data_IF_459123509635
#
_entry.id   IF_459123509635
#
_cell.length_a   1.000
_cell.length_b   1.000
_cell.length_c   1.000
_cell.angle_alpha   90.00
_cell.angle_beta   90.00
_cell.angle_gamma   90.00
#
_symmetry.space_group_name_H-M   'P 1'
#
loop_
_entity.id
_entity.type
_entity.pdbx_description
1 polymer ?
#
# COMPACT_ATOMS: atom_id res chain seq x y z
N UNK A 1 8.34 28.94 2.08
CA UNK A 1 7.67 27.79 1.99
C UNK A 1 8.85 26.70 1.73
N UNK A 2 8.21 25.29 2.74
CA UNK A 2 8.58 24.29 2.96
C UNK A 2 7.99 23.10 1.13
N UNK A 3 9.23 23.37 0.07
CA UNK A 3 8.63 22.28 -0.62
C UNK A 3 8.58 20.55 -0.32
N UNK A 4 6.83 20.29 0.01
CA UNK A 4 6.60 19.04 0.39
C UNK A 4 7.25 17.92 -1.23
N UNK A 5 8.48 17.52 -0.64
CA UNK A 5 9.09 16.64 -1.72
C UNK A 5 8.08 15.52 -1.52
N UNK A 6 7.50 14.56 -2.88
CA UNK A 6 6.40 13.47 -2.48
C UNK A 6 7.47 12.06 -2.72
N UNK A 7 7.07 10.81 -1.86
CA UNK A 7 8.20 10.10 -2.08
C UNK A 7 8.10 9.75 -3.68
N UNK A 8 9.47 8.95 -3.75
CA UNK A 8 9.49 8.46 -5.39
C UNK A 8 8.49 6.92 -5.35
N UNK A 9 8.52 6.12 -6.72
CA UNK A 9 7.80 5.16 -6.79
C UNK A 9 8.79 4.52 -6.28
N UNK A 10 9.96 4.47 -5.86
CA UNK A 10 11.22 3.81 -6.03
C UNK A 10 11.21 3.52 -4.67
N UNK A 11 10.93 4.60 -4.15
CA UNK A 11 11.18 4.75 -2.27
C UNK A 11 9.23 3.53 -1.83
N UNK A 12 8.39 4.36 -2.38
CA UNK A 12 7.08 2.95 -2.01
C UNK A 12 7.32 1.63 -2.33
N UNK A 13 7.95 0.94 -3.02
CA UNK A 13 8.26 0.00 -3.76
C UNK A 13 9.42 -0.53 -2.69
N UNK A 14 10.50 -0.01 -2.38
CA UNK A 14 11.40 -0.67 -1.70
C UNK A 14 10.79 -0.80 -0.20
N UNK A 15 10.02 0.40 0.24
CA UNK A 15 9.39 0.28 1.79
C UNK A 15 8.26 -0.89 1.29
N UNK A 16 7.62 -1.37 0.75
CA UNK A 16 6.69 -2.53 0.64
C UNK A 16 7.84 -3.80 0.33
N UNK A 17 8.62 -3.76 0.28
CA UNK A 17 9.43 -5.09 -0.52
C UNK A 17 9.77 -5.05 1.23
N UNK A 18 10.68 -4.53 1.81
CA UNK A 18 11.47 -4.14 3.25
C UNK A 18 10.13 -4.65 4.26
N UNK A 19 9.20 -3.96 4.29
CA UNK A 19 7.83 -4.62 5.19
C UNK A 19 7.34 -6.04 5.05
N UNK A 20 7.21 -6.34 3.82
CA UNK A 20 6.62 -7.53 3.04
C UNK A 20 7.66 -8.79 4.48
N UNK A 21 8.55 -8.64 3.41
CA UNK A 21 9.81 -9.54 3.95
C UNK A 21 10.64 -9.87 5.48
N UNK A 22 10.21 -8.51 5.97
CA UNK A 22 10.50 -8.09 7.34
C UNK A 22 9.22 -8.68 8.17
N UNK A 23 8.02 -8.94 7.54
CA UNK A 23 7.01 -9.15 8.35
C UNK A 23 6.19 -10.86 7.92
N UNK A 24 7.05 -11.03 7.05
CA UNK A 24 6.90 -12.66 6.64
C UNK A 24 5.23 -13.10 6.71
N UNK A 25 4.42 -12.68 6.91
CA UNK A 25 2.68 -12.40 6.77
C UNK A 25 1.98 -11.92 6.32
N UNK A 26 0.84 -12.52 5.91
CA UNK A 26 -0.35 -11.32 5.56
C UNK A 26 -1.10 -10.94 6.95
N UNK A 27 -1.55 -9.49 6.98
CA UNK A 27 -2.06 -9.03 8.01
C UNK A 27 -3.22 -9.34 7.52
N UNK A 28 -3.77 -9.87 8.59
CA UNK A 28 -5.65 -10.44 7.83
C UNK A 28 -6.63 -10.08 9.18
N UNK A 29 -7.60 -8.72 8.64
CA UNK A 29 -8.73 -8.86 9.67
C UNK A 29 -9.96 -9.62 10.02
N UNK A 30 -10.52 -9.67 10.89
CA UNK A 30 -11.13 -11.03 11.73
C UNK A 30 -11.91 -11.83 10.96
N UNK A 31 -12.84 -11.20 9.58
CA UNK A 31 -13.47 -11.43 8.71
C UNK A 31 -13.19 -11.84 7.37
N UNK A 32 -11.80 -11.64 7.17
CA UNK A 32 -10.75 -11.88 6.17
C UNK A 32 -10.99 -10.69 5.25
N UNK A 33 -9.84 -10.42 4.43
CA UNK A 33 -8.95 -9.46 3.91
C UNK A 33 -8.33 -8.75 4.63
N UNK A 34 -7.14 -7.77 3.79
CA UNK A 34 -6.04 -7.58 4.74
C UNK A 34 -5.94 -6.32 5.18
N UNK A 35 -5.43 -6.25 6.54
CA UNK A 35 -5.68 -5.60 7.24
C UNK A 35 -4.11 -4.03 7.01
N UNK A 36 -4.77 -2.98 7.13
CA UNK A 36 -3.73 -1.59 6.89
C UNK A 36 -3.22 -1.74 7.87
N UNK A 37 -3.48 -2.32 9.72
CA UNK A 37 -3.08 -2.20 10.73
C UNK A 37 -3.45 -3.50 11.62
N UNK A 38 -2.19 -4.02 12.16
CA UNK A 38 -2.32 -5.19 12.40
C UNK A 38 -0.77 -5.48 13.47
N UNK A 39 -1.09 -6.35 14.77
CA UNK A 39 -0.55 -6.74 16.25
C UNK A 39 0.47 -6.95 15.52
N UNK A 40 0.88 -7.75 14.34
CA UNK A 40 2.11 -8.03 13.69
C UNK A 40 2.86 -7.40 12.66
N UNK A 41 2.38 -5.81 12.26
CA UNK A 41 2.52 -5.30 11.06
C UNK A 41 1.12 -5.07 10.25
N UNK A 42 0.60 -4.60 9.48
CA UNK A 42 -0.72 -4.28 8.32
C UNK A 42 -0.11 -4.77 7.29
N UNK A 43 -0.73 -4.43 5.96
CA UNK A 43 -0.49 -4.39 4.50
C UNK A 43 1.13 -2.99 4.39
N UNK A 44 1.54 -3.29 3.24
CA UNK A 44 2.71 -2.19 3.01
C UNK A 44 2.12 -0.98 2.73
N UNK A 45 0.79 -1.13 2.49
CA UNK A 45 0.07 0.70 2.29
C UNK A 45 0.02 1.23 3.81
N UNK A 46 -0.80 0.44 4.98
CA UNK A 46 -0.80 0.55 6.21
C UNK A 46 0.24 1.34 6.93
N UNK A 47 1.60 0.34 6.66
CA UNK A 47 2.89 0.80 7.39
C UNK A 47 3.59 2.25 6.93
N UNK A 48 3.26 2.91 5.67
CA UNK A 48 3.05 4.33 5.06
C UNK A 48 2.84 5.21 6.09
N UNK A 49 1.38 4.18 6.88
CA UNK A 49 0.82 5.87 7.30
C UNK A 49 0.93 5.67 9.16
N UNK A 50 1.12 7.18 9.29
CA UNK A 50 2.06 7.41 10.73
C UNK A 50 0.68 6.90 11.83
N UNK A 51 0.45 5.94 12.81
CA UNK A 51 -0.19 5.74 13.79
C UNK A 51 -1.87 7.17 14.44
N UNK A 52 -1.01 7.82 14.32
CA UNK A 52 -2.01 9.54 14.45
C UNK A 52 -3.20 9.38 13.84
N UNK A 53 -2.58 9.02 12.27
CA UNK A 53 -3.17 9.25 11.29
C UNK A 53 -4.37 8.45 10.90
N UNK A 54 -3.77 7.03 11.20
CA UNK A 54 -4.61 6.29 11.23
C UNK A 54 -5.92 6.00 11.71
N UNK A 55 -7.23 4.98 10.92
CA UNK A 55 -8.49 5.55 11.88
C UNK A 55 -8.90 4.01 11.51
N UNK A 56 -9.83 3.50 12.12
CA UNK A 56 -10.29 1.95 11.68
C UNK A 56 -11.35 2.09 10.23
N UNK A 57 -12.16 2.89 9.97
CA UNK A 57 -12.44 3.70 8.87
C UNK A 57 -11.56 2.98 7.96
N UNK A 58 -10.49 2.98 7.88
CA UNK A 58 -9.55 2.65 6.48
C UNK A 58 -9.90 1.51 6.44
N UNK A 59 -10.16 0.57 7.16
CA UNK A 59 -9.95 -1.00 7.01
C UNK A 59 -10.97 -1.62 5.96
N UNK A 60 -10.43 -2.33 5.03
CA UNK A 60 -11.30 -2.86 4.12
C UNK A 60 -11.43 -1.97 2.96
N UNK A 61 -10.95 -0.74 2.76
CA UNK A 61 -10.65 0.26 1.65
C UNK A 61 -9.75 -0.29 0.77
N UNK A 62 -9.83 -0.25 -0.48
CA UNK A 62 -9.19 -0.58 -1.42
C UNK A 62 -8.18 0.73 -1.86
N UNK A 63 -6.86 0.43 -1.95
CA UNK A 63 -6.27 2.00 -2.46
C UNK A 63 -6.79 2.26 -3.58
N UNK A 64 -7.33 1.05 -4.95
CA UNK A 64 -7.99 1.51 -6.32
C UNK A 64 -9.35 2.60 -6.25
N UNK A 65 -9.30 2.93 -4.91
CA UNK A 65 -10.61 3.43 -4.71
C UNK A 65 -10.47 5.11 -5.01
N UNK A 66 -9.17 5.26 -4.93
CA UNK A 66 -8.80 6.60 -4.46
C UNK A 66 -9.05 7.45 -5.39
N UNK A 67 -8.58 7.14 -6.32
CA UNK A 67 -8.59 7.49 -8.29
C UNK A 67 -10.25 7.40 -8.52
N UNK A 68 -11.72 6.76 -7.71
CA UNK A 68 -12.75 6.68 -8.53
C UNK A 68 -13.56 7.51 -7.75
N UNK A 69 -14.49 7.63 -8.84
CA UNK A 69 -15.53 8.37 -9.08
C UNK A 69 -16.34 8.07 -7.81
N UNK A 70 -17.19 8.94 -7.60
CA UNK A 70 -18.17 8.60 -6.17
C UNK A 70 -19.05 7.42 -6.64
N UNK A 71 -19.31 7.50 -7.32
CA UNK A 71 -20.43 6.77 -8.72
C UNK A 71 -20.01 5.07 -8.75
N UNK A 72 -18.78 4.71 -8.36
CA UNK A 72 -18.37 3.67 -8.57
C UNK A 72 -17.71 3.41 -6.99
N UNK A 73 -17.78 4.31 -6.41
CA UNK A 73 -17.38 3.87 -4.94
C UNK A 73 -18.55 3.36 -3.91
N UNK A 74 -18.69 1.83 -3.51
CA UNK A 74 -20.04 1.89 -2.19
C UNK A 74 -20.04 3.39 -1.32
N UNK A 75 -20.89 3.71 -1.09
CA UNK A 75 -21.33 5.03 -0.80
C UNK A 75 -20.84 4.50 1.02
N UNK A 76 -20.93 3.28 1.88
CA UNK A 76 -20.82 3.06 2.83
C UNK A 76 -19.30 3.53 2.91
N UNK A 77 -18.29 3.05 1.64
CA UNK A 77 -16.72 3.15 2.22
C UNK A 77 -16.36 4.83 2.31
N UNK A 78 -16.74 5.87 1.55
CA UNK A 78 -16.71 7.02 1.11
C UNK A 78 -15.94 7.85 2.62
N UNK A 79 -16.41 7.53 3.88
CA UNK A 79 -15.62 8.09 5.35
C UNK A 79 -14.13 7.42 4.87
N UNK A 80 -14.00 6.32 4.90
CA UNK A 80 -13.03 5.38 4.78
C UNK A 80 -11.96 5.84 3.40
N UNK A 81 -12.12 5.97 2.63
CA UNK A 81 -11.77 6.49 1.43
C UNK A 81 -11.12 7.99 1.78
N UNK A 82 -12.13 9.08 2.15
CA UNK A 82 -11.36 10.14 2.46
C UNK A 82 -10.09 10.07 3.72
N UNK A 83 -10.55 9.44 4.42
CA UNK A 83 -9.31 8.80 5.56
C UNK A 83 -8.11 9.04 5.01
N UNK A 84 -8.26 7.79 3.92
CA UNK A 84 -6.80 7.34 3.15
C UNK A 84 -6.50 8.01 2.67
N UNK A 85 -7.25 8.97 1.53
CA UNK A 85 -6.66 9.90 0.68
C UNK A 85 -5.90 10.70 2.28
N UNK A 86 -6.23 11.03 2.49
CA UNK A 86 -5.92 12.18 4.00
C UNK A 86 -4.39 11.68 4.57
N UNK A 87 -4.81 10.38 5.22
CA UNK A 87 -3.47 9.81 5.63
C UNK A 87 -2.43 9.72 4.73
N UNK A 88 -2.40 9.30 3.26
CA UNK A 88 -1.69 9.24 2.52
C UNK A 88 -0.81 10.14 1.99
N UNK A 89 -1.49 11.36 1.49
CA UNK A 89 -0.86 12.90 1.66
C UNK A 89 -0.06 13.60 2.53
N UNK A 90 -0.07 12.66 3.95
CA UNK A 90 0.53 13.33 5.37
C UNK A 90 1.99 12.22 5.24
N UNK A 91 1.81 11.15 4.36
CA UNK A 91 2.23 10.30 4.50
C UNK A 91 3.48 10.38 3.29
N UNK A 92 3.19 11.58 2.60
CA UNK A 92 4.00 12.17 2.10
C UNK A 92 4.05 11.22 0.36
N UNK A 93 2.74 10.49 0.20
CA UNK A 93 2.24 9.73 -0.97
C UNK A 93 1.67 10.61 -1.85
N UNK A 94 2.08 10.74 -3.34
CA UNK A 94 1.39 11.55 -4.34
C UNK A 94 0.17 10.92 -5.21
N UNK A 95 -1.03 11.16 -4.10
CA UNK A 95 -2.42 10.55 -4.59
C UNK A 95 -3.06 11.06 -6.02
N UNK A 96 -2.37 11.86 -6.26
CA UNK A 96 -2.97 12.94 -7.61
C UNK A 96 -2.12 12.12 -8.59
N UNK A 97 -1.02 11.35 -8.82
CA UNK A 97 -0.33 10.89 -9.66
C UNK A 97 -1.00 9.43 -10.06
N UNK A 98 -1.83 9.08 -10.91
CA UNK A 98 -2.86 7.95 -11.23
C UNK A 98 -1.51 6.75 -11.34
N UNK A 99 -0.38 7.15 -11.83
CA UNK A 99 0.56 5.82 -11.73
C UNK A 99 0.84 5.31 -10.38
N UNK A 100 1.13 6.40 -9.31
CA UNK A 100 1.47 6.20 -7.69
C UNK A 100 0.11 5.47 -7.25
N UNK A 101 -0.83 5.80 -8.03
CA UNK A 101 -2.28 4.66 -6.95
C UNK A 101 -2.19 3.59 -7.56
N UNK A 102 -1.75 3.40 -8.88
CA UNK A 102 -1.99 2.12 -9.39
C UNK A 102 -0.48 1.50 -9.04
N UNK A 103 0.13 1.61 -8.60
CA UNK A 103 1.70 0.92 -7.90
C UNK A 103 1.30 0.97 -6.70
N UNK A 104 0.47 1.49 -5.97
CA UNK A 104 0.01 1.49 -4.52
C UNK A 104 -0.99 0.23 -4.74
N UNK A 105 -1.68 0.16 -5.15
CA UNK A 105 -3.27 -0.82 -5.33
C UNK A 105 -2.61 -2.36 -6.16
N UNK A 106 -1.11 -2.18 -6.58
CA UNK A 106 -0.35 -3.49 -6.74
C UNK A 106 0.02 -4.07 -5.75
N UNK A 107 0.99 -3.34 -4.55
CA UNK A 107 1.16 -3.26 -3.74
C UNK A 107 0.49 -3.78 -2.78
N UNK A 108 -0.21 -3.17 -2.19
CA UNK A 108 -1.60 -3.54 -1.64
C UNK A 108 -2.01 -5.75 -2.04
N UNK A 109 -2.31 -5.67 -3.41
CA UNK A 109 -2.21 -6.41 -3.67
C UNK A 109 -1.48 -7.89 -3.81
N UNK A 110 -0.43 -7.84 -3.91
CA UNK A 110 0.71 -8.63 -3.27
C UNK A 110 0.45 -9.05 -1.85
N UNK A 111 0.07 -8.38 -0.87
CA UNK A 111 -0.51 -8.81 0.57
C UNK A 111 -1.65 -9.48 0.73
N UNK A 112 -2.95 -8.71 -0.11
CA UNK A 112 -4.19 -8.95 -0.45
C UNK A 112 -4.66 -10.24 -0.46
N UNK A 113 -3.81 -10.60 -1.59
CA UNK A 113 -4.42 -11.82 -2.59
C UNK A 113 -3.86 -12.86 -2.64
N UNK A 114 -1.89 -13.25 -2.20
CA UNK A 114 -1.61 -13.72 -2.96
C UNK A 114 -0.35 -14.32 -1.44
N UNK A 115 -0.35 -15.96 -1.56
CA UNK A 115 0.63 -16.24 -0.56
C UNK A 115 2.01 -15.79 -0.49
N UNK A 116 2.62 -15.87 0.57
CA UNK A 116 4.31 -14.98 1.17
C UNK A 116 5.11 -15.77 -0.02
N UNK A 117 4.94 -17.18 -0.06
CA UNK A 117 5.83 -18.09 -1.76
C UNK A 117 5.47 -17.27 -3.33
N UNK A 118 4.98 -16.67 -3.31
CA UNK A 118 4.53 -16.00 -4.68
C UNK A 118 5.04 -14.56 -4.43
N UNK A 119 5.31 -14.16 -3.11
CA UNK A 119 5.25 -12.24 -3.13
C UNK A 119 6.24 -11.90 -3.91
N UNK A 120 7.89 -12.61 -3.65
CA UNK A 120 8.70 -12.37 -5.08
C UNK A 120 8.54 -12.39 -6.04
N UNK A 121 7.45 -13.20 -6.66
CA UNK A 121 7.76 -13.02 -8.49
C UNK A 121 6.65 -11.88 -8.43
N UNK A 122 5.62 -11.80 -8.07
CA UNK A 122 4.94 -11.37 -8.14
C UNK A 122 6.37 -9.54 -7.79
N UNK A 123 6.49 -9.36 -7.04
CA UNK A 123 7.10 -7.92 -6.85
C UNK A 123 8.04 -7.59 -7.81
N UNK A 124 8.95 -8.41 -8.35
CA UNK A 124 9.87 -8.58 -9.87
C UNK A 124 8.43 -8.64 -10.88
N UNK A 125 7.43 -8.57 -11.40
CA UNK A 125 6.59 -8.34 -11.59
C UNK A 125 6.00 -7.13 -11.75
N UNK A 126 5.92 -6.85 -10.51
CA UNK A 126 5.47 -4.96 -10.66
C UNK A 126 7.00 -4.28 -10.67
N UNK A 127 8.10 -4.36 -10.24
CA UNK A 127 9.12 -3.76 -10.56
C UNK A 127 9.46 -3.69 -12.17
N UNK A 128 8.86 -4.62 -12.92
CA UNK A 128 9.03 -4.78 -14.17
C UNK A 128 7.95 -3.91 -14.99
N UNK A 129 6.79 -3.77 -14.79
CA UNK A 129 5.73 -3.30 -15.31
C UNK A 129 6.39 -1.24 -14.77
N UNK A 130 6.48 -0.88 -13.58
CA UNK A 130 6.98 0.27 -13.54
C UNK A 130 8.48 0.96 -13.74
N UNK A 131 9.11 -0.06 -13.93
CA UNK A 131 10.61 0.05 -14.58
C UNK A 131 11.19 0.34 -13.12
N UNK A 132 10.92 -0.27 -12.51
CA UNK A 132 11.57 -0.03 -10.91
C UNK A 132 12.65 -0.98 -10.84
N UNK A 133 13.77 -0.97 -9.63
CA UNK A 133 15.00 -1.26 -9.65
C UNK A 133 14.80 -2.54 -8.34
N UNK A 134 14.99 -3.76 -8.85
CA UNK A 134 14.98 -4.79 -8.03
C UNK A 134 15.75 -5.22 -6.82
N UNK A 135 16.97 -4.17 -6.83
CA UNK A 135 18.22 -4.43 -6.00
C UNK A 135 17.58 -4.51 -3.92
N UNK A 136 16.15 -4.16 -3.97
CA UNK A 136 15.79 -4.20 -2.99
C UNK A 136 15.14 -5.75 -2.59
N UNK A 137 14.78 -6.10 -3.41
CA UNK A 137 14.40 -7.62 -3.40
C UNK A 137 15.04 -8.53 -3.21
N UNK A 138 16.33 -8.43 -4.42
CA UNK A 138 17.86 -9.25 -4.05
C UNK A 138 18.52 -8.99 -2.75
N UNK A 139 18.15 -8.04 -1.80
CA UNK A 139 18.74 -8.31 -0.45
C UNK A 139 18.16 -9.23 0.53
N UNK A 140 16.82 -9.57 0.02
CA UNK A 140 15.94 -10.37 0.51
C UNK A 140 15.93 -12.18 0.47
N UNK A 141 16.86 -12.13 -0.97
CA UNK A 141 17.19 -13.45 -1.14
C UNK A 141 18.21 -14.12 -0.80
N UNK A 142 18.93 -13.83 0.24
CA UNK A 142 20.29 -14.09 0.32
C UNK A 142 20.06 -15.05 1.92
#
# INVERSE_FOLDING_TARGET
MKTLHFLTHQDLFDHAVDHLFAQQQAALLPRGGGAYHGVRGGCPIGRLIHPRDYTTSMEGVPVRYIDKPATVVPAYMDAGVAALKKALLKARVNIYDPTTVNLLSCLQNVHDAFGVWEWRERLLSIARQFGLSTTRLEKHAA
#
